data_IF_517046782225
#
_entry.id   IF_517046782225
#
_cell.length_a   1.000
_cell.length_b   1.000
_cell.length_c   1.000
_cell.angle_alpha   90.00
_cell.angle_beta   90.00
_cell.angle_gamma   90.00
#
_symmetry.space_group_name_H-M   'P 1'
#
loop_
_entity.id
_entity.type
_entity.pdbx_description
1 polymer ?
#
# COMPACT_ATOMS: atom_id res chain seq x y z
N UNK A 1 -14.19 -20.20 12.38
CA UNK A 1 -14.66 -18.41 12.01
C UNK A 1 -13.42 -18.02 11.78
N UNK A 2 -12.44 -17.12 11.00
CA UNK A 2 -11.17 -16.77 11.00
C UNK A 2 -11.71 -15.51 12.09
N UNK A 3 -10.91 -15.10 12.65
CA UNK A 3 -11.03 -13.74 13.44
C UNK A 3 -10.60 -12.67 12.81
N UNK A 4 -10.97 -11.65 12.40
CA UNK A 4 -10.99 -10.57 12.06
C UNK A 4 -9.97 -10.13 12.64
N UNK A 5 -8.93 -9.57 12.11
CA UNK A 5 -8.16 -8.76 12.75
C UNK A 5 -8.29 -7.15 11.99
N UNK A 6 -9.01 -6.59 13.21
CA UNK A 6 -9.77 -5.51 13.01
C UNK A 6 -8.41 -4.55 13.43
N UNK A 7 -7.27 -3.94 12.45
CA UNK A 7 -6.39 -2.51 13.61
C UNK A 7 -7.34 -1.61 13.01
N UNK A 8 -7.57 -1.11 14.78
CA UNK A 8 -8.38 0.67 14.48
C UNK A 8 -7.75 1.51 14.11
N UNK A 9 -7.75 2.06 12.96
CA UNK A 9 -7.48 3.51 12.60
C UNK A 9 -8.05 4.91 13.19
N UNK A 10 -6.89 5.45 14.09
CA UNK A 10 -7.11 6.18 14.66
C UNK A 10 -7.52 7.79 14.21
N UNK A 11 -8.75 7.95 15.05
CA UNK A 11 -10.26 9.02 14.81
C UNK A 11 -9.21 10.54 14.33
N UNK A 12 -8.00 10.50 14.66
CA UNK A 12 -7.00 11.77 13.99
C UNK A 12 -6.47 11.40 13.19
N UNK A 13 -6.21 10.66 12.65
CA UNK A 13 -5.44 10.15 11.42
C UNK A 13 -5.74 11.18 10.43
N UNK A 14 -4.72 11.94 10.06
CA UNK A 14 -5.11 13.12 8.62
C UNK A 14 -4.42 11.97 7.14
N UNK A 15 -5.22 10.70 6.84
CA UNK A 15 -5.05 9.92 5.38
C UNK A 15 -5.79 10.28 4.55
N UNK A 16 -5.44 10.10 3.25
CA UNK A 16 -6.36 9.75 2.68
C UNK A 16 -7.00 8.43 1.52
N UNK A 17 -7.59 8.65 1.33
CA UNK A 17 -8.13 6.90 0.55
C UNK A 17 -7.37 7.43 -1.12
N UNK A 18 -7.01 6.08 -1.59
CA UNK A 18 -6.05 5.89 -2.84
C UNK A 18 -6.82 6.76 -3.31
N UNK A 19 -7.72 6.65 -3.96
CA UNK A 19 -8.81 7.50 -5.23
C UNK A 19 -8.51 9.24 -5.11
N UNK A 20 -8.57 9.53 -3.74
CA UNK A 20 -7.92 10.82 -3.66
C UNK A 20 -6.96 11.04 -3.64
N UNK A 21 -5.96 10.34 -3.86
CA UNK A 21 -4.48 10.63 -4.16
C UNK A 21 -3.95 11.51 -5.08
N UNK A 22 -3.62 12.58 -4.92
CA UNK A 22 -3.18 13.73 -5.88
C UNK A 22 -1.45 13.93 -5.99
N UNK A 23 -1.15 13.53 -7.84
CA UNK A 23 0.38 14.16 -7.87
C UNK A 23 0.98 15.04 -7.24
N UNK A 24 2.00 15.68 -7.16
CA UNK A 24 2.32 17.03 -7.00
C UNK A 24 2.76 17.94 -5.96
N UNK A 25 1.92 16.85 -4.72
CA UNK A 25 1.45 17.58 -3.60
C UNK A 25 2.77 17.00 -2.29
N UNK A 26 3.44 18.12 -1.79
CA UNK A 26 4.59 17.51 -0.54
C UNK A 26 4.31 15.87 0.12
N UNK A 27 3.77 15.77 0.79
CA UNK A 27 3.15 14.23 1.67
C UNK A 27 2.13 13.87 2.17
N UNK A 28 1.77 12.89 1.64
CA UNK A 28 -0.17 12.31 1.25
C UNK A 28 -0.12 11.21 2.16
N UNK A 29 -0.19 10.77 3.77
CA UNK A 29 -0.58 9.78 4.35
C UNK A 29 -1.75 8.97 4.07
N UNK A 30 -1.43 7.14 4.56
CA UNK A 30 -2.31 6.59 3.39
C UNK A 30 -2.57 5.43 5.01
N UNK A 31 -3.50 4.72 4.94
CA UNK A 31 -3.97 3.64 5.47
C UNK A 31 -4.50 2.46 4.79
N UNK A 32 -3.70 1.45 4.80
CA UNK A 32 -4.11 0.06 3.61
C UNK A 32 -3.79 -0.69 4.38
N UNK A 33 -4.60 -2.02 3.91
CA UNK A 33 -4.20 -3.46 4.28
C UNK A 33 -3.34 -4.14 3.05
N UNK A 34 -2.47 -4.61 3.59
CA UNK A 34 -1.66 -5.38 2.61
C UNK A 34 -2.09 -6.52 2.10
N UNK A 35 -2.34 -7.00 0.94
CA UNK A 35 -3.32 -7.95 0.83
C UNK A 35 -2.11 -8.92 -0.17
N UNK A 36 -0.92 -8.59 -0.80
CA UNK A 36 0.06 -9.39 -1.12
C UNK A 36 1.36 -8.69 -1.55
N UNK A 37 2.71 -8.78 -1.11
CA UNK A 37 4.10 -8.37 -1.25
C UNK A 37 4.60 -9.36 -2.28
N UNK A 38 6.07 -9.12 -3.04
CA UNK A 38 6.66 -9.40 -4.06
C UNK A 38 7.66 -8.61 -3.98
N UNK A 39 9.21 -9.77 -4.27
CA UNK A 39 10.23 -9.06 -4.60
C UNK A 39 10.56 -8.08 -5.89
N UNK A 40 10.72 -7.14 -5.92
CA UNK A 40 11.37 -6.87 -7.34
C UNK A 40 12.47 -6.82 -7.71
N UNK A 41 12.87 -7.58 -8.82
CA UNK A 41 13.96 -7.88 -9.36
C UNK A 41 14.42 -7.88 -10.79
N UNK A 42 15.56 -7.41 -11.32
CA UNK A 42 16.04 -7.08 -12.17
C UNK A 42 16.79 -8.08 -13.02
N UNK A 43 16.21 -8.31 -13.92
CA UNK A 43 16.35 -9.28 -14.88
C UNK A 43 16.93 -8.90 -15.52
N UNK A 44 17.91 -7.85 -15.78
CA UNK A 44 19.22 -7.71 -16.99
C UNK A 44 20.19 -7.93 -16.21
N UNK A 45 20.10 -8.00 -14.44
CA UNK A 45 20.93 -8.25 -13.84
C UNK A 45 21.28 -9.72 -13.16
N UNK A 46 21.07 -10.31 -13.76
CA UNK A 46 21.21 -11.80 -13.05
C UNK A 46 19.73 -12.06 -12.19
N UNK A 47 18.85 -11.10 -11.90
CA UNK A 47 17.56 -11.17 -10.97
C UNK A 47 18.26 -10.32 -9.64
N UNK A 48 18.97 -9.54 -9.64
CA UNK A 48 19.44 -8.63 -8.80
C UNK A 48 18.40 -8.12 -8.09
N UNK A 49 17.95 -7.86 -6.65
CA UNK A 49 17.17 -7.92 -6.14
C UNK A 49 17.00 -6.19 -5.82
N UNK A 50 16.08 -6.09 -6.36
CA UNK A 50 15.51 -4.11 -6.52
C UNK A 50 14.52 -3.44 -5.27
N UNK A 51 13.45 -4.19 -4.83
CA UNK A 51 13.05 -3.45 -3.83
C UNK A 51 11.50 -4.96 -3.96
N UNK A 52 11.07 -4.24 -2.58
CA UNK A 52 9.51 -5.03 -2.98
C UNK A 52 8.22 -4.43 -3.25
N UNK A 53 7.39 -4.99 -4.64
CA UNK A 53 6.31 -4.54 -4.74
C UNK A 53 5.09 -4.73 -3.61
N UNK A 54 4.35 -3.70 -3.22
CA UNK A 54 3.02 -4.03 -2.36
C UNK A 54 1.57 -3.55 -2.92
N UNK A 55 0.89 -4.49 -3.18
CA UNK A 55 -0.59 -4.81 -3.15
C UNK A 55 -1.51 -4.46 -2.21
N UNK A 56 -1.90 -2.89 -1.73
CA UNK A 56 -2.68 -2.32 -0.80
C UNK A 56 -4.24 -2.28 -0.59
N UNK A 57 -4.88 -2.41 0.35
CA UNK A 57 -6.43 -2.19 0.12
C UNK A 57 -6.90 -0.86 0.78
N UNK A 58 -7.36 0.12 1.01
CA UNK A 58 -7.82 0.61 1.86
C UNK A 58 -9.62 0.72 1.85
N UNK A 59 -10.04 1.91 2.79
CA UNK A 59 -11.55 1.55 3.18
C UNK A 59 -12.44 1.90 1.94
N UNK A 60 -12.20 2.39 0.80
CA UNK A 60 -12.99 2.62 0.00
C UNK A 60 -13.04 1.23 -1.11
N UNK A 61 -12.05 0.25 -0.85
CA UNK A 61 -12.02 -0.78 -1.46
C UNK A 61 -11.35 -0.63 -2.86
N UNK A 62 -10.84 0.78 -2.76
CA UNK A 62 -9.27 0.71 -3.55
C UNK A 62 -8.54 -0.01 -3.53
N UNK A 63 -7.60 -0.27 -4.80
CA UNK A 63 -6.38 -0.87 -4.76
C UNK A 63 -5.38 -0.20 -4.95
N UNK A 64 -3.66 -0.43 -4.81
CA UNK A 64 -3.14 0.47 -5.44
C UNK A 64 -1.73 -0.39 -5.19
N UNK A 65 -0.95 -0.66 -6.02
CA UNK A 65 0.30 -0.90 -5.89
C UNK A 65 1.66 0.08 -5.67
N UNK A 66 2.50 -0.40 -4.73
CA UNK A 66 3.68 0.42 -4.22
C UNK A 66 5.02 -0.15 -4.16
N UNK A 67 5.71 0.79 -5.07
CA UNK A 67 7.09 0.06 -5.01
C UNK A 67 7.92 0.71 -4.30
#
# INVERSE_FOLDING_TARGET
MAAIDVVPIPTNANYVAFDDLRLGRSTQQVVGRLLRFWDARNIKKDGQFMGIVLLLLDEKCSVIHAF
#
